data_IF_204877142134
#
_entry.id   IF_204877142134
#
_cell.length_a   1.000
_cell.length_b   1.000
_cell.length_c   1.000
_cell.angle_alpha   90.00
_cell.angle_beta   90.00
_cell.angle_gamma   90.00
#
_symmetry.space_group_name_H-M   'P 1'
#
loop_
_entity.id
_entity.type
_entity.pdbx_description
1 polymer ?
#
# COMPACT_ATOMS: atom_id res chain seq x y z
N UNK A 1 1.57 -13.31 23.40
CA UNK A 1 1.74 -13.93 21.95
C UNK A 1 0.79 -13.47 21.22
N UNK A 2 -0.62 -13.85 21.44
CA UNK A 2 -2.05 -13.53 21.05
C UNK A 2 -2.33 -11.92 20.89
N UNK A 3 -1.49 -11.31 22.35
CA UNK A 3 -1.82 -10.06 22.32
C UNK A 3 -1.42 -9.19 21.17
N UNK A 4 0.29 -9.90 20.56
CA UNK A 4 1.02 -9.17 19.96
C UNK A 4 0.56 -9.19 18.18
N UNK A 5 -0.23 -10.04 17.68
CA UNK A 5 -1.01 -10.64 16.86
C UNK A 5 -2.35 -10.04 16.49
N UNK A 6 -3.03 -9.56 17.60
CA UNK A 6 -4.03 -8.84 17.42
C UNK A 6 -3.64 -7.11 17.22
N UNK A 7 -2.59 -7.04 18.19
CA UNK A 7 -1.72 -5.27 18.09
C UNK A 7 -1.75 -5.29 16.59
N UNK A 8 -0.81 -6.21 15.97
CA UNK A 8 0.05 -6.12 14.62
C UNK A 8 -1.09 -6.03 13.53
N UNK A 9 -2.58 -6.90 13.47
CA UNK A 9 -3.56 -6.38 12.60
C UNK A 9 -4.55 -5.06 12.85
N UNK A 10 -4.17 -4.87 13.72
CA UNK A 10 -5.15 -3.71 14.16
C UNK A 10 -3.96 -2.17 13.61
N UNK A 11 -2.77 -2.16 13.92
CA UNK A 11 -1.79 -1.59 13.07
C UNK A 11 -2.11 -1.60 11.79
N UNK A 12 -1.47 -3.07 11.01
CA UNK A 12 -1.95 -2.99 9.67
C UNK A 12 -3.11 -2.51 9.13
N UNK A 13 -4.18 -2.78 9.99
CA UNK A 13 -5.54 -2.25 9.13
C UNK A 13 -5.73 -0.58 8.99
N UNK A 14 -5.16 -0.05 10.55
CA UNK A 14 -4.89 1.46 10.52
C UNK A 14 -4.06 2.01 9.40
N UNK A 15 -3.09 1.35 9.24
CA UNK A 15 -1.53 1.90 8.33
C UNK A 15 -2.41 1.26 6.84
N UNK A 16 -3.43 0.72 6.33
CA UNK A 16 -4.03 0.72 5.25
C UNK A 16 -4.81 1.96 4.68
N UNK A 17 -5.25 2.42 5.96
CA UNK A 17 -5.75 4.12 5.85
C UNK A 17 -5.21 4.54 5.35
N UNK A 18 -4.62 5.22 6.09
CA UNK A 18 -2.91 5.74 5.63
C UNK A 18 -2.60 6.06 4.46
N UNK A 19 -2.17 4.74 4.13
CA UNK A 19 -2.36 4.51 2.63
C UNK A 19 -3.06 4.75 1.71
N UNK A 20 -3.90 4.41 1.14
CA UNK A 20 -5.27 4.96 1.04
C UNK A 20 -5.48 6.66 0.83
N UNK A 21 -5.15 7.65 1.79
CA UNK A 21 -4.99 8.82 2.09
C UNK A 21 -3.75 9.15 1.75
N UNK A 22 -2.54 8.76 1.35
CA UNK A 22 -1.41 9.05 1.16
C UNK A 22 -0.94 8.71 -0.45
N UNK A 23 -1.59 7.79 -1.16
CA UNK A 23 -2.06 7.38 -2.19
C UNK A 23 -2.87 8.74 -3.43
N UNK A 24 -3.75 9.00 -3.04
CA UNK A 24 -4.46 10.07 -3.06
C UNK A 24 -3.76 11.60 -2.81
N UNK A 25 -2.99 11.66 -2.02
CA UNK A 25 -2.23 12.55 -1.84
C UNK A 25 -0.88 13.00 -2.84
N UNK A 26 -0.09 11.80 -3.08
CA UNK A 26 0.97 11.58 -4.29
C UNK A 26 -0.13 12.03 -5.73
N UNK A 27 -0.98 11.59 -5.98
CA UNK A 27 -1.85 12.14 -7.21
C UNK A 27 -1.87 13.23 -7.44
N UNK A 28 -2.44 14.23 -6.54
CA UNK A 28 -2.79 15.68 -6.13
C UNK A 28 -1.71 16.43 -6.17
N UNK A 29 -0.53 16.12 -5.38
CA UNK A 29 0.96 16.50 -5.81
C UNK A 29 1.56 16.34 -7.27
N UNK A 30 1.61 15.48 -7.31
CA UNK A 30 2.10 15.12 -8.76
C UNK A 30 1.06 16.30 -10.26
N UNK A 31 -0.37 16.23 -9.86
CA UNK A 31 -1.07 17.14 -10.68
C UNK A 31 -1.27 18.32 -10.59
N UNK A 32 -0.66 19.08 -9.45
CA UNK A 32 -0.53 20.02 -8.56
C UNK A 32 1.46 21.03 -9.35
N UNK A 33 1.96 19.85 -9.62
CA UNK A 33 3.18 20.10 -9.86
C UNK A 33 4.58 20.17 -8.90
N UNK A 34 3.96 19.90 -7.43
CA UNK A 34 4.43 19.65 -6.43
C UNK A 34 5.58 18.40 -6.29
N UNK A 35 6.24 18.26 -7.01
CA UNK A 35 7.00 17.25 -7.34
C UNK A 35 8.08 16.60 -6.18
N UNK A 36 8.69 17.81 -5.67
CA UNK A 36 9.57 17.52 -4.27
C UNK A 36 9.09 16.67 -3.65
N UNK A 37 7.46 17.43 -3.16
CA UNK A 37 6.64 16.93 -2.24
C UNK A 37 5.94 15.45 -2.16
N UNK A 38 5.37 15.25 -3.94
CA UNK A 38 5.49 14.00 -4.43
C UNK A 38 6.01 12.93 -3.96
N UNK A 39 7.69 13.27 -4.35
CA UNK A 39 8.52 12.41 -4.18
C UNK A 39 9.04 11.76 -2.67
N UNK A 40 8.75 12.90 -1.85
CA UNK A 40 8.78 12.24 -0.46
C UNK A 40 7.95 11.59 0.17
N UNK A 41 6.34 12.02 -0.23
CA UNK A 41 5.37 10.38 0.03
C UNK A 41 5.37 9.23 -0.63
N UNK A 42 5.92 9.44 -1.93
CA UNK A 42 6.60 7.96 -2.61
C UNK A 42 7.29 7.38 -1.82
N UNK A 43 8.42 7.93 -1.39
CA UNK A 43 9.24 7.11 -0.51
C UNK A 43 8.50 6.80 0.96
N UNK A 44 7.90 7.35 1.46
CA UNK A 44 6.86 6.97 2.80
C UNK A 44 6.14 5.86 2.33
N UNK A 45 5.39 6.06 1.25
CA UNK A 45 4.03 4.67 0.66
C UNK A 45 5.24 3.53 0.57
N UNK A 46 6.41 3.50 -0.32
CA UNK A 46 7.44 2.33 -0.79
C UNK A 46 7.79 1.71 0.38
N UNK A 47 7.93 2.41 1.44
CA UNK A 47 8.11 2.05 3.04
C UNK A 47 6.99 1.06 3.94
N UNK A 48 6.02 2.15 3.80
CA UNK A 48 4.82 1.41 4.06
C UNK A 48 4.20 0.02 3.51
N UNK A 49 3.88 0.40 2.13
CA UNK A 49 3.86 -1.22 1.73
C UNK A 49 4.34 -2.18 1.62
N UNK A 50 5.69 -2.14 2.04
CA UNK A 50 6.78 -2.88 2.27
C UNK A 50 6.76 -3.35 3.67
N UNK A 51 6.33 -2.56 4.84
CA UNK A 51 5.87 -3.02 5.76
C UNK A 51 5.03 -4.29 5.66
N UNK A 52 3.66 -3.44 4.90
CA UNK A 52 2.49 -4.17 5.13
C UNK A 52 2.47 -5.55 4.50
N UNK A 53 3.41 -5.47 3.05
CA UNK A 53 4.07 -7.06 2.90
C UNK A 53 4.55 -7.98 3.74
N UNK A 54 5.59 -7.30 4.68
CA UNK A 54 6.15 -7.99 5.66
C UNK A 54 4.97 -8.48 6.32
N UNK A 55 4.03 -8.13 6.48
CA UNK A 55 3.16 -8.81 8.06
C UNK A 55 2.10 -9.32 7.50
N UNK A 56 1.97 -9.23 6.07
CA UNK A 56 0.96 -10.67 5.09
C UNK A 56 1.48 -12.15 5.82
N UNK A 57 3.03 -11.74 5.31
CA UNK A 57 3.59 -13.34 5.28
C UNK A 57 3.79 -13.44 6.83
N UNK A 58 4.58 -12.37 7.58
CA UNK A 58 4.82 -12.90 8.77
C UNK A 58 2.99 -13.70 9.36
N UNK A 59 2.30 -13.14 9.33
CA UNK A 59 1.24 -13.48 10.16
C UNK A 59 0.35 -15.07 9.11
N UNK A 60 1.13 -15.46 7.87
CA UNK A 60 0.50 -16.85 7.40
C UNK A 60 1.75 -17.49 8.09
N UNK A 61 2.27 -17.53 9.01
CA UNK A 61 3.50 -18.10 9.61
C UNK A 61 2.38 -18.64 10.51
N UNK A 62 1.59 -17.98 11.53
CA UNK A 62 0.60 -17.90 12.23
C UNK A 62 -0.26 -18.15 12.40
N UNK A 63 -0.72 -19.18 10.64
CA UNK A 63 -2.02 -19.72 9.94
C UNK A 63 -3.45 -18.08 10.47
N UNK A 64 -2.41 -16.99 9.87
CA UNK A 64 -3.52 -16.29 9.54
C UNK A 64 -3.10 -15.89 8.68
N UNK A 65 -4.44 -15.65 7.50
CA UNK A 65 -4.88 -15.43 5.62
C UNK A 65 -5.58 -14.03 5.94
N UNK A 66 -5.36 -13.26 4.99
CA UNK A 66 -6.00 -12.27 4.11
C UNK A 66 -6.08 -12.29 3.22
N UNK A 67 -6.86 -12.21 2.34
CA UNK A 67 -7.53 -12.39 0.93
C UNK A 67 -6.81 -10.73 -0.01
N UNK A 68 -5.43 -11.08 0.18
CA UNK A 68 -4.55 -9.94 -1.02
C UNK A 68 -3.92 -10.46 -1.75
N UNK A 69 -3.66 -10.50 -2.83
CA UNK A 69 -2.32 -10.63 -3.62
C UNK A 69 -1.36 -9.82 -3.88
N UNK A 70 -0.31 -10.04 -3.26
CA UNK A 70 0.51 -9.03 -2.43
C UNK A 70 1.97 -8.99 -4.06
N UNK A 71 1.31 -9.96 -5.57
CA UNK A 71 2.22 -9.73 -6.97
C UNK A 71 1.97 -8.57 -7.37
N UNK A 72 0.32 -7.76 -7.34
CA UNK A 72 -0.04 -6.47 -7.40
C UNK A 72 0.54 -5.49 -7.42
N UNK A 73 1.11 -5.57 -5.68
CA UNK A 73 1.87 -4.37 -5.16
C UNK A 73 3.39 -4.40 -5.41
N UNK A 74 3.84 -5.57 -6.31
CA UNK A 74 5.20 -5.92 -6.95
C UNK A 74 4.84 -4.30 -8.21
N UNK A 75 3.80 -5.15 -8.99
CA UNK A 75 3.56 -4.42 -10.25
C UNK A 75 3.64 -2.76 -10.35
N UNK A 76 2.36 -2.25 -8.91
CA UNK A 76 2.84 -0.90 -8.80
C UNK A 76 4.32 -0.38 -8.83
N UNK A 77 4.85 -0.79 -8.19
CA UNK A 77 6.52 -0.18 -7.83
C UNK A 77 6.99 -0.55 -9.24
N UNK A 78 6.56 -1.04 -10.23
CA UNK A 78 7.43 -0.99 -11.45
C UNK A 78 6.83 0.04 -12.28
N UNK A 79 5.64 0.06 -12.37
CA UNK A 79 4.96 0.84 -13.34
C UNK A 79 5.07 2.29 -12.16
N UNK A 80 5.53 2.94 -11.16
CA UNK A 80 5.85 4.01 -10.83
C UNK A 80 7.30 4.33 -11.06
N UNK A 81 7.87 3.35 -10.84
CA UNK A 81 9.59 3.53 -11.16
C UNK A 81 9.64 3.67 -12.89
N UNK A 82 8.89 3.26 -13.82
CA UNK A 82 8.90 3.72 -15.00
C UNK A 82 8.25 4.83 -15.27
N UNK A 83 7.43 5.34 -14.96
CA UNK A 83 6.62 6.75 -14.85
C UNK A 83 7.66 7.79 -14.42
N UNK A 84 8.42 7.76 -13.23
CA UNK A 84 9.02 8.47 -12.92
C UNK A 84 10.53 8.45 -13.38
N UNK A 85 11.00 7.61 -14.13
CA UNK A 85 12.25 7.40 -14.91
C UNK A 85 12.00 7.96 -16.50
N UNK A 86 10.94 8.53 -16.84
CA UNK A 86 10.52 9.13 -17.69
C UNK A 86 10.09 10.37 -17.54
N UNK A 87 10.16 10.73 -16.37
CA UNK A 87 9.63 12.16 -15.37
C UNK A 87 7.64 12.14 -16.34
N UNK A 88 7.01 11.14 -16.60
CA UNK A 88 6.29 11.63 -16.91
C UNK A 88 5.03 11.15 -15.44
N UNK A 89 5.10 12.75 -14.93
CA UNK A 89 4.04 12.62 -13.76
C UNK A 89 2.62 12.44 -13.89
N UNK A 90 2.16 12.75 -14.95
CA UNK A 90 0.49 12.52 -15.13
C UNK A 90 0.25 11.36 -15.08
N UNK A 91 1.20 10.22 -15.97
CA UNK A 91 0.89 8.14 -15.94
C UNK A 91 1.06 8.46 -14.23
N UNK A 92 2.05 8.49 -13.89
CA UNK A 92 2.43 8.02 -12.68
C UNK A 92 1.19 8.98 -11.63
N UNK A 93 0.55 10.16 -12.10
CA UNK A 93 -0.66 10.61 -10.63
C UNK A 93 -1.75 9.19 -10.95
N UNK A 94 -2.01 9.47 -12.52
CA UNK A 94 -3.34 8.33 -12.70
C UNK A 94 -3.26 7.25 -12.29
N UNK A 95 -1.79 6.27 -12.15
CA UNK A 95 -1.93 4.94 -11.48
C UNK A 95 -2.01 4.87 -9.93
N UNK A 96 -1.42 6.34 -9.74
CA UNK A 96 -1.75 6.81 -7.75
C UNK A 96 -3.30 6.60 -7.92
N UNK A 97 -4.23 7.16 -8.60
CA UNK A 97 -5.41 7.72 -8.32
C UNK A 97 -6.27 6.48 -8.70
N UNK A 98 -6.31 5.72 -9.65
CA UNK A 98 -6.77 4.93 -11.06
C UNK A 98 -6.47 3.66 -10.34
N UNK A 99 -5.64 3.19 -10.12
CA UNK A 99 -5.10 1.79 -9.78
C UNK A 99 -4.71 2.00 -8.37
N UNK A 100 -3.43 2.09 -8.01
CA UNK A 100 -3.18 1.87 -6.10
C UNK A 100 -4.04 2.32 -5.13
N UNK A 101 -4.52 3.82 -5.26
CA UNK A 101 -5.74 4.00 -4.45
C UNK A 101 -7.30 2.80 -4.67
N UNK A 102 -7.52 2.59 -5.19
CA UNK A 102 -8.67 1.98 -5.70
C UNK A 102 -8.69 0.42 -4.47
N UNK A 103 -6.94 -0.60 -5.38
CA UNK A 103 -7.24 -1.67 -4.76
C UNK A 103 -6.26 -1.58 -3.39
N UNK A 104 -6.09 -0.31 -3.15
CA UNK A 104 -6.08 -0.34 -1.25
C UNK A 104 -7.41 -0.63 -0.46
N UNK A 105 -8.19 0.83 -1.44
CA UNK A 105 -9.50 0.85 -0.71
C UNK A 105 -10.08 -0.42 -0.53
N UNK A 106 -10.39 -1.43 -1.95
CA UNK A 106 -10.94 -2.69 -1.35
C UNK A 106 -10.19 -3.22 -0.28
N UNK A 107 -8.95 -3.41 -0.22
CA UNK A 107 -8.39 -3.91 0.74
C UNK A 107 -9.03 -3.49 2.27
N UNK A 108 -9.46 -2.31 2.34
CA UNK A 108 -9.91 -1.26 3.65
C UNK A 108 -10.73 -2.35 4.22
N UNK A 109 -11.89 -3.64 3.87
CA UNK A 109 -12.59 -4.20 4.17
C UNK A 109 -12.43 -5.86 4.24
N UNK A 110 -11.32 -5.83 3.99
CA UNK A 110 -10.26 -7.04 4.36
C UNK A 110 -9.94 -7.43 5.83
N UNK A 111 -10.12 -8.85 6.61
CA UNK A 111 -9.76 -8.95 7.29
C UNK A 111 -8.88 -10.41 7.43
N UNK A 112 -8.02 -10.57 8.34
CA UNK A 112 -7.02 -12.36 8.73
C UNK A 112 -7.57 -13.04 9.34
N UNK A 113 -8.43 -13.66 8.86
CA UNK A 113 -9.00 -15.04 9.54
C UNK A 113 -7.89 -16.17 9.77
N UNK A 114 -8.45 -16.99 11.24
CA UNK A 114 -7.73 -17.86 11.71
C UNK A 114 -7.91 -19.19 10.97
N UNK A 115 -6.83 -19.89 9.97
CA UNK A 115 -7.29 -21.27 9.68
C UNK A 115 -6.41 -22.69 10.57
N UNK A 116 -7.62 -23.32 10.72
CA UNK A 116 -7.19 -24.53 11.38
C UNK A 116 -7.35 -24.53 13.01
N UNK A 117 -8.13 -24.66 14.09
CA UNK A 117 -7.60 -25.21 15.35
C UNK A 117 -7.17 -26.88 15.04
#
# INVERSE_FOLDING_TARGET
>A
MTDIIYETQENFYQYIQRVVEGASTIADYLREDKIGEAMQLIVQFSEGVSWLTQVIVLMREHRYYIDIDPSKINKFFVEINEGLERQDYVITADMFEYEIQPFFEEIKEKRFKKVGE
#
